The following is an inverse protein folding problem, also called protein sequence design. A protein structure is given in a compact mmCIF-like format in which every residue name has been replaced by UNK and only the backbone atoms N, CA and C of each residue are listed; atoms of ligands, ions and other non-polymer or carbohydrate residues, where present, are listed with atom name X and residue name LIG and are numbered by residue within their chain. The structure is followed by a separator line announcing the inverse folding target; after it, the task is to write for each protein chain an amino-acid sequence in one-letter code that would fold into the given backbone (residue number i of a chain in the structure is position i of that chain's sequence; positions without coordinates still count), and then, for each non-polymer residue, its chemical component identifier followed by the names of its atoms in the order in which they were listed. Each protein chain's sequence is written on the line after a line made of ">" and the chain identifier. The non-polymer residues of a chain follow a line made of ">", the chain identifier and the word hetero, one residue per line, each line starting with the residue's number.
data_IF_437475060067
#
_entry.id   IF_437475060067
#
_cell.length_a   1.000
_cell.length_b   1.000
_cell.length_c   1.000
_cell.angle_alpha   90.00
_cell.angle_beta   90.00
_cell.angle_gamma   90.00
#
_symmetry.space_group_name_H-M   'P 1'
#
loop_
_entity.id
_entity.type
_entity.pdbx_description
1 polymer ?
#
# COMPACT_ATOMS: atom_id res chain seq x y z
N UNK A 1 15.56 -17.95 2.81
CA UNK A 1 15.59 -16.49 3.00
C UNK A 1 14.38 -15.74 2.86
N UNK A 2 14.13 -14.96 4.22
CA UNK A 2 13.19 -14.58 4.32
C UNK A 2 12.75 -13.31 3.23
N UNK A 3 10.94 -13.79 3.10
CA UNK A 3 10.65 -12.36 2.08
C UNK A 3 9.31 -11.99 3.26
N UNK A 4 9.63 -10.47 2.53
CA UNK A 4 8.39 -9.39 2.94
C UNK A 4 7.91 -9.36 1.84
N UNK A 5 6.38 -9.21 1.62
CA UNK A 5 5.56 -8.75 0.40
C UNK A 5 4.30 -8.20 0.91
N UNK A 6 5.11 -6.60 -0.07
CA UNK A 6 4.46 -5.50 0.48
C UNK A 6 3.46 -5.12 -0.84
N UNK A 7 1.73 -5.34 0.14
CA UNK A 7 1.13 -5.87 -0.68
C UNK A 7 -0.38 -4.94 -0.83
N UNK A 8 -0.38 -4.41 -1.97
CA UNK A 8 -1.76 -3.46 -2.32
C UNK A 8 -3.03 -4.35 -2.34
N UNK A 9 -3.69 -4.10 -1.56
CA UNK A 9 -5.25 -4.88 -1.50
C UNK A 9 -5.97 -4.12 -2.20
N UNK A 10 -6.01 -3.55 -2.95
CA UNK A 10 -7.08 -2.56 -4.03
C UNK A 10 -8.19 -2.06 -2.66
N UNK A 11 -8.92 -1.37 -3.30
CA UNK A 11 -9.86 -0.83 -2.75
C UNK A 11 -11.17 -1.81 -1.11
N UNK A 12 -10.25 -2.71 -0.98
CA UNK A 12 -10.65 -3.04 0.09
C UNK A 12 -11.36 -4.44 0.35
N UNK A 13 -12.18 -4.50 -1.01
CA UNK A 13 -13.37 -5.59 -1.18
C UNK A 13 -12.30 -7.11 -1.98
N UNK A 14 -12.82 -7.89 -1.31
CA UNK A 14 -11.84 -9.15 -1.85
C UNK A 14 -11.85 -9.43 -3.52
N UNK A 15 -12.68 -9.17 -3.68
CA UNK A 15 -13.01 -9.52 -5.17
C UNK A 15 -12.74 -8.62 -6.12
N UNK A 16 -12.13 -7.32 -5.62
CA UNK A 16 -11.13 -6.33 -6.12
C UNK A 16 -9.74 -6.55 -5.98
N UNK A 17 -9.66 -7.50 -4.95
CA UNK A 17 -7.98 -7.80 -4.94
C UNK A 17 -7.31 -7.97 -6.12
N UNK A 18 -6.39 -8.42 -6.38
CA UNK A 18 -5.35 -8.80 -7.62
C UNK A 18 -5.24 -10.02 -7.41
N UNK A 19 -5.51 -11.34 -7.67
CA UNK A 19 -5.07 -13.00 -7.57
C UNK A 19 -3.68 -12.62 -7.10
N UNK A 20 -2.56 -12.13 -7.31
CA UNK A 20 -1.11 -12.06 -6.94
C UNK A 20 -1.41 -11.56 -5.48
N UNK A 21 -1.37 -10.39 -5.02
CA UNK A 21 -2.17 -10.04 -3.96
C UNK A 21 -2.88 -11.19 -2.71
N UNK A 22 -3.67 -12.02 -3.33
CA UNK A 22 -4.90 -12.61 -2.87
C UNK A 22 -3.73 -13.75 -2.87
N UNK A 23 -3.33 -14.46 -3.29
CA UNK A 23 -1.94 -15.90 -3.33
C UNK A 23 -1.20 -15.47 -2.25
N UNK A 24 -0.57 -13.97 -1.98
CA UNK A 24 0.80 -13.64 -1.37
C UNK A 24 0.27 -13.70 -0.20
N UNK A 25 -1.35 -13.11 0.28
CA UNK A 25 -1.69 -13.62 1.90
C UNK A 25 -2.52 -14.99 2.29
N UNK A 26 -2.45 -15.54 1.40
CA UNK A 26 -2.54 -17.35 1.46
C UNK A 26 -1.03 -17.95 1.74
N UNK A 27 0.02 -17.64 1.29
CA UNK A 27 0.68 -18.20 1.10
C UNK A 27 1.61 -17.45 2.74
N UNK A 28 1.44 -16.58 3.59
CA UNK A 28 2.55 -15.60 3.90
C UNK A 28 1.74 -16.00 5.64
N UNK A 29 2.83 -16.70 6.21
CA UNK A 29 2.46 -16.90 7.62
C UNK A 29 2.01 -15.61 8.81
N UNK A 30 2.62 -14.53 8.24
CA UNK A 30 1.72 -13.19 8.89
C UNK A 30 1.16 -12.16 8.20
N UNK A 31 0.12 -11.64 8.16
CA UNK A 31 -0.67 -10.39 7.86
C UNK A 31 -0.19 -8.86 8.74
N UNK A 32 0.64 -8.05 8.76
CA UNK A 32 0.98 -6.73 8.91
C UNK A 32 0.42 -5.61 8.76
N UNK A 33 -0.37 -4.95 9.46
CA UNK A 33 -1.02 -3.96 8.66
C UNK A 33 -1.87 -2.33 9.94
N UNK A 34 -1.88 -1.87 8.91
CA UNK A 34 -3.17 -0.70 9.82
C UNK A 34 -4.18 -1.42 10.50
N UNK A 35 -4.83 -1.15 11.42
CA UNK A 35 -5.95 -2.01 11.69
C UNK A 35 -7.02 -2.31 11.22
N UNK A 36 -7.65 -0.88 10.54
CA UNK A 36 -8.97 -1.08 9.88
C UNK A 36 -8.19 -2.10 8.32
N UNK A 37 -7.25 -1.96 7.89
CA UNK A 37 -6.73 -2.78 6.84
C UNK A 37 -6.96 -3.97 7.08
N UNK A 38 -6.27 -4.54 8.50
CA UNK A 38 -6.22 -5.94 8.57
C UNK A 38 -7.58 -6.26 9.11
N UNK A 39 -8.77 -5.53 9.51
CA UNK A 39 -10.03 -5.63 9.96
C UNK A 39 -10.77 -6.32 8.12
N UNK A 40 -10.31 -5.66 7.33
CA UNK A 40 -10.92 -5.58 5.69
C UNK A 40 -10.58 -6.89 5.48
N UNK A 41 -9.82 -7.48 5.56
CA UNK A 41 -9.22 -8.84 4.97
C UNK A 41 -9.33 -9.95 5.80
N UNK A 42 -9.24 -9.78 7.54
CA UNK A 42 -9.06 -10.84 8.47
C UNK A 42 -10.20 -12.09 8.26
N UNK A 43 -11.20 -11.84 7.77
CA UNK A 43 -12.24 -13.02 7.30
C UNK A 43 -12.36 -13.95 6.07
N UNK A 44 -11.10 -13.34 5.24
CA UNK A 44 -10.90 -14.27 4.17
C UNK A 44 -9.48 -14.49 4.62
N UNK A 45 -8.52 -14.71 5.27
CA UNK A 45 -7.50 -15.31 5.28
C UNK A 45 -7.28 -15.98 7.16
N UNK A 46 -8.74 -16.65 7.14
CA UNK A 46 -8.48 -17.34 8.14
C UNK A 46 -7.31 -18.49 8.61
N UNK A 47 -6.96 -18.17 10.02
CA UNK A 47 -5.91 -19.24 10.18
C UNK A 47 -4.47 -18.09 10.33
N UNK A 48 -4.69 -17.10 9.50
CA UNK A 48 -3.10 -16.36 10.03
C UNK A 48 -3.10 -15.71 10.92
N UNK A 49 -1.81 -15.25 11.39
CA UNK A 49 -1.36 -14.29 12.39
C UNK A 49 -1.80 -12.91 11.84
N UNK A 50 -2.14 -12.21 12.48
CA UNK A 50 -2.62 -10.46 12.25
C UNK A 50 -1.92 -9.54 13.22
N UNK A 51 -1.03 -9.02 12.86
CA UNK A 51 -0.24 -8.12 13.51
C UNK A 51 -0.86 -6.46 13.26
N UNK A 52 -1.01 -5.37 14.30
CA UNK A 52 -1.80 -4.49 13.87
C UNK A 52 -0.65 -3.10 14.18
N UNK A 53 -1.10 -2.13 13.36
CA UNK A 53 -0.41 -0.59 14.47
C UNK A 53 -1.25 0.42 14.01
N UNK A 54 -1.43 1.09 15.02
CA UNK A 54 -2.24 2.49 14.59
C UNK A 54 -2.09 3.45 13.51
N UNK A 55 -2.54 4.12 13.37
CA UNK A 55 -2.57 5.05 12.16
C UNK A 55 -1.00 6.64 12.93
N UNK A 56 -0.58 6.69 12.22
CA UNK A 56 0.38 7.57 11.85
C UNK A 56 1.74 6.96 12.88
N UNK A 57 1.88 5.29 12.82
CA UNK A 57 3.00 4.52 12.99
C UNK A 57 3.78 3.83 12.00
N UNK A 58 3.85 4.20 10.41
CA UNK A 58 4.24 3.67 9.39
C UNK A 58 5.71 3.14 9.85
N UNK A 59 6.26 3.68 10.32
CA UNK A 59 7.79 3.38 10.45
C UNK A 59 7.74 2.11 11.65
N UNK A 60 6.98 2.25 12.82
CA UNK A 60 7.12 1.08 13.60
C UNK A 60 6.55 -0.14 12.87
N UNK A 61 5.27 0.28 12.05
CA UNK A 61 4.64 -0.89 11.39
C UNK A 61 6.21 -1.70 9.99
N UNK A 62 6.74 -0.61 9.83
CA UNK A 62 7.66 -1.54 8.92
C UNK A 62 8.91 -2.45 9.62
N UNK A 63 9.11 -1.37 10.71
CA UNK A 63 10.07 -2.15 12.14
C UNK A 63 9.86 -3.86 12.16
N UNK A 64 8.15 -3.74 12.81
CA UNK A 64 7.53 -4.82 13.07
C UNK A 64 7.56 -5.96 11.50
N UNK A 65 7.39 -5.43 10.57
CA UNK A 65 7.78 -6.56 9.47
C UNK A 65 8.72 -7.22 9.27
N UNK A 66 10.14 -6.14 9.70
CA UNK A 66 11.13 -7.04 9.66
C UNK A 66 11.57 -7.45 10.44
N UNK A 67 11.62 -7.40 11.61
CA UNK A 67 12.07 -8.17 12.65
C UNK A 67 10.94 -9.60 12.62
N UNK A 68 9.33 -9.20 12.23
CA UNK A 68 8.55 -10.97 12.42
C UNK A 68 9.38 -11.81 10.57
N UNK A 69 10.30 -10.85 10.06
CA UNK A 69 10.82 -11.46 9.09
C UNK A 69 12.01 -12.13 9.69
N UNK A 70 12.51 -11.48 10.31
CA UNK A 70 13.87 -11.84 10.95
C UNK A 70 14.06 -13.22 11.44
N UNK A 71 13.06 -13.80 12.18
CA UNK A 71 12.30 -14.64 12.73
C UNK A 71 12.32 -16.02 11.93
N UNK A 72 12.21 -15.45 10.92
CA UNK A 72 11.75 -17.06 9.50
C UNK A 72 10.85 -16.90 8.78
N UNK A 73 9.91 -16.21 9.55
CA UNK A 73 8.64 -16.06 8.81
C UNK A 73 8.48 -15.39 7.52
N UNK A 74 7.58 -15.65 6.82
CA UNK A 74 7.12 -15.38 5.56
C UNK A 74 5.70 -13.88 5.73
N UNK A 75 6.51 -12.57 5.56
CA UNK A 75 5.00 -11.73 6.01
C UNK A 75 4.61 -10.81 4.80
N UNK A 76 3.52 -10.91 5.11
CA UNK A 76 2.98 -9.90 4.02
C UNK A 76 2.76 -8.37 4.94
N UNK A 77 3.19 -7.30 4.28
CA UNK A 77 2.34 -6.28 4.83
C UNK A 77 1.64 -5.35 4.14
N UNK A 78 0.18 -5.13 4.17
CA UNK A 78 -0.76 -5.18 3.55
C UNK A 78 -1.21 -3.38 3.51
N UNK A 79 -1.02 -2.59 2.13
CA UNK A 79 -1.44 -1.36 2.24
C UNK A 79 -2.74 -1.01 1.66
N UNK A 80 -3.35 -0.55 1.74
CA UNK A 80 -4.75 -0.10 0.63
C UNK A 80 -4.70 0.58 -0.32
N UNK A 81 -5.04 -0.01 -1.65
CA UNK A 81 -5.24 0.90 -2.98
C UNK A 81 -3.80 -0.39 -3.53
N UNK A 82 -2.86 0.24 -3.84
CA UNK A 82 -1.53 0.28 -4.26
C UNK A 82 -0.66 0.33 -3.36
N UNK A 83 0.46 -0.62 -3.19
CA UNK A 83 1.50 -0.86 -2.41
C UNK A 83 2.53 0.75 -2.76
N UNK A 84 2.99 0.58 -3.78
CA UNK A 84 3.92 1.95 -4.51
C UNK A 84 3.10 2.99 -4.57
N UNK A 85 1.94 3.16 -4.50
CA UNK A 85 1.70 4.53 -4.81
C UNK A 85 0.41 5.08 -3.65
N UNK A 86 1.65 5.81 -3.05
CA UNK A 86 1.08 6.72 -1.91
C UNK A 86 1.31 5.52 -0.40
N UNK A 87 1.60 4.00 -0.86
CA UNK A 87 1.48 3.59 0.04
C UNK A 87 3.10 2.71 0.43
N UNK A 88 2.83 2.01 1.54
CA UNK A 88 4.29 1.68 2.03
C UNK A 88 5.18 1.10 1.47
N UNK A 89 5.54 0.81 0.15
CA UNK A 89 6.70 0.25 -0.66
C UNK A 89 7.58 0.97 -0.17
N UNK A 90 8.34 2.32 -0.61
CA UNK A 90 8.98 3.16 -0.59
C UNK A 90 9.54 3.35 1.11
N UNK A 91 8.54 3.44 1.99
CA UNK A 91 9.40 3.64 3.34
C UNK A 91 9.99 1.74 3.53
N UNK A 92 9.26 0.84 3.21
CA UNK A 92 10.14 -0.64 3.49
C UNK A 92 11.74 -0.53 2.82
N UNK A 93 11.41 -0.16 1.06
CA UNK A 93 12.97 0.35 0.75
C UNK A 93 13.86 0.88 1.58
N UNK A 94 13.09 2.27 1.98
CA UNK A 94 14.19 2.93 3.21
C UNK A 94 14.70 2.59 4.10
N UNK A 95 14.12 1.88 4.78
CA UNK A 95 14.57 1.23 5.97
C UNK A 95 15.10 -0.75 5.70
N UNK A 96 15.26 -0.78 4.65
CA UNK A 96 15.64 -2.10 4.01
C UNK A 96 17.37 -2.46 4.45
N UNK A 97 18.33 -0.92 4.53
CA UNK A 97 19.56 -0.81 4.48
C UNK A 97 19.82 -1.48 5.74
N UNK A 98 18.96 -1.67 7.11
CA UNK A 98 19.38 -2.16 8.21
C UNK A 98 18.98 -3.81 8.15
N UNK A 99 18.83 -4.53 7.14
CA UNK A 99 18.00 -5.54 7.14
C UNK A 99 18.39 -6.29 5.62
N UNK A 100 19.77 -6.56 5.40
CA UNK A 100 20.33 -6.91 3.95
C UNK A 100 20.07 -8.32 4.02
N UNK A 101 19.58 -8.98 5.01
CA UNK A 101 18.96 -10.76 4.48
C UNK A 101 17.84 -10.91 4.09
N UNK A 102 16.96 -9.68 3.82
CA UNK A 102 15.50 -9.88 3.98
C UNK A 102 15.09 -9.31 2.59
N UNK A 103 14.42 -9.92 1.81
CA UNK A 103 14.54 -9.47 0.63
C UNK A 103 12.61 -8.88 0.75
N UNK A 104 12.87 -7.53 0.34
CA UNK A 104 11.37 -7.35 -0.13
C UNK A 104 11.17 -7.43 -1.56
N UNK A 105 9.24 -7.76 -1.82
CA UNK A 105 8.75 -8.27 -2.79
C UNK A 105 7.35 -7.45 -2.59
N UNK A 106 7.36 -6.35 -4.00
CA UNK A 106 6.03 -5.72 -3.98
C UNK A 106 5.25 -6.03 -5.17
N UNK A 107 3.73 -6.32 -4.25
CA UNK A 107 2.73 -6.98 -5.14
C UNK A 107 1.77 -5.39 -5.48
N UNK A 108 1.80 -5.14 -6.63
CA UNK A 108 0.79 -4.10 -6.94
C UNK A 108 -0.68 -4.37 -6.73
N UNK A 109 -1.57 -3.59 -6.18
CA UNK A 109 -2.96 -3.51 -6.01
C UNK A 109 -3.77 -2.21 -7.15
N UNK A 110 -5.12 -2.18 -6.69
CA UNK A 110 -6.08 -1.29 -7.38
C UNK A 110 -5.80 0.10 -6.53
N UNK A 111 -5.27 0.95 -7.26
CA UNK A 111 -5.23 2.21 -6.65
C UNK A 111 -6.96 3.25 -6.50
N UNK A 112 -6.64 3.57 -5.68
CA UNK A 112 -8.05 4.18 -5.04
C UNK A 112 -8.13 5.63 -6.45
N UNK A 113 -7.20 5.74 -7.04
CA UNK A 113 -7.71 6.35 -8.84
C UNK A 113 -8.38 5.89 -9.49
N UNK A 114 -7.94 4.70 -9.88
CA UNK A 114 -8.76 3.68 -10.69
C UNK A 114 -9.87 3.30 -10.23
N UNK A 115 -9.49 2.51 -9.00
CA UNK A 115 -10.77 2.26 -8.46
C UNK A 115 -11.93 3.21 -8.42
N UNK A 116 -11.41 4.51 -8.04
CA UNK A 116 -13.13 5.26 -7.58
C UNK A 116 -13.28 6.01 -9.57
N UNK A 117 -12.31 5.71 -10.39
CA UNK A 117 -12.71 6.46 -11.72
C UNK A 117 -13.98 5.38 -12.26
N UNK A 118 -13.58 4.16 -12.12
CA UNK A 118 -14.47 2.93 -12.38
C UNK A 118 -16.03 3.46 -11.48
N UNK A 119 -16.22 3.57 -10.80
CA UNK A 119 -16.98 4.03 -10.02
C UNK A 119 -18.10 5.04 -10.51
N UNK A 120 -17.02 6.43 -11.39
CA UNK A 120 -17.67 7.27 -11.73
C UNK A 120 -17.99 7.47 -13.44
N UNK A 121 -17.38 6.08 -13.79
CA UNK A 121 -17.31 5.83 -14.86
C UNK A 121 -16.04 5.27 -15.69
N UNK A 122 -15.73 6.53 -16.86
CA UNK A 122 -14.30 6.78 -17.05
C UNK A 122 -13.75 7.63 -17.45
N UNK A 123 -13.67 8.54 -16.10
CA UNK A 123 -12.84 9.85 -16.28
C UNK A 123 -11.49 10.13 -16.88
N UNK A 124 -10.91 8.96 -16.52
CA UNK A 124 -9.05 9.04 -16.84
C UNK A 124 -8.99 8.28 -18.27
N UNK A 125 -9.91 8.67 -18.84
CA UNK A 125 -9.71 8.55 -20.64
C UNK A 125 -8.60 9.05 -21.34
N UNK A 126 -8.39 10.20 -20.56
CA UNK A 126 -6.94 11.37 -21.17
C UNK A 126 -6.18 11.30 -19.77
N UNK A 127 -4.66 11.86 -20.11
CA UNK A 127 -4.13 12.02 -19.37
C UNK A 127 -4.12 12.31 -18.04
N UNK A 128 -3.49 12.00 -16.98
CA UNK A 128 -4.02 12.27 -15.02
C UNK A 128 -2.96 12.32 -14.50
N UNK A 129 -3.15 13.24 -13.31
CA UNK A 129 -2.16 13.24 -12.07
C UNK A 129 -2.29 12.85 -11.20
N UNK A 130 -1.72 12.22 -10.64
CA UNK A 130 -2.09 11.72 -9.24
C UNK A 130 -1.49 12.46 -8.23
N UNK A 131 -1.75 13.36 -7.02
CA UNK A 131 -1.56 14.53 -6.15
C UNK A 131 -2.28 14.08 -4.92
N UNK A 132 -1.34 14.09 -4.23
CA UNK A 132 -1.54 13.79 -2.64
C UNK A 132 -2.09 15.22 -2.22
N UNK A 133 -2.85 15.70 -1.42
CA UNK A 133 -3.30 16.18 -0.65
C UNK A 133 -2.99 16.48 0.80
N UNK A 134 -1.96 15.45 1.32
CA UNK A 134 -1.30 15.35 2.27
C UNK A 134 -0.52 16.20 2.50
N UNK A 135 -0.70 17.31 3.36
CA UNK A 135 0.25 18.42 3.96
C UNK A 135 1.28 17.76 4.65
N UNK A 136 1.27 16.55 5.62
CA UNK A 136 2.18 16.42 6.75
C UNK A 136 3.59 16.74 6.44
N UNK A 137 4.72 16.11 5.02
CA UNK A 137 5.21 16.26 4.79
C UNK A 137 5.70 16.97 3.47
N UNK A 138 4.39 17.51 2.79
CA UNK A 138 4.97 18.06 1.75
C UNK A 138 4.00 19.90 1.68
N UNK A 139 4.69 20.78 1.81
CA UNK A 139 4.66 21.79 2.21
C UNK A 139 3.03 22.56 1.00
N UNK A 140 2.33 23.04 1.29
CA UNK A 140 0.62 22.98 0.61
C UNK A 140 1.30 23.99 -0.24
N UNK A 141 2.22 25.12 -0.78
CA UNK A 141 2.31 25.68 -1.79
C UNK A 141 2.77 24.91 -2.80
N UNK A 142 3.40 23.96 -2.22
CA UNK A 142 4.05 22.59 -3.54
C UNK A 142 3.15 21.71 -3.71
N UNK A 143 1.65 21.27 -3.09
CA UNK A 143 0.57 20.95 -3.52
C UNK A 143 -0.17 21.33 -4.55
N UNK A 144 -0.26 22.95 -3.79
CA UNK A 144 -1.27 24.10 -4.44
C UNK A 144 -0.48 24.31 -6.30
N UNK A 145 1.19 24.41 -6.27
CA UNK A 145 1.82 24.37 -7.51
C UNK A 145 1.82 23.74 -8.50
N UNK A 146 1.45 22.07 -7.97
CA UNK A 146 1.47 20.99 -8.64
C UNK A 146 -0.13 20.40 -9.54
N UNK A 147 -1.24 21.21 -8.41
CA UNK A 147 -2.37 20.76 -8.83
C UNK A 147 -2.61 22.39 -9.96
N UNK A 148 -2.72 23.30 -9.80
CA UNK A 148 -2.41 24.54 -10.96
C UNK A 148 -1.81 24.26 -12.20
N UNK A 149 -0.25 23.34 -12.03
CA UNK A 149 0.33 23.15 -13.40
C UNK A 149 -0.27 21.83 -14.12
N UNK A 150 -0.55 21.47 -13.00
CA UNK A 150 -2.15 19.87 -14.08
C UNK A 150 -2.99 20.43 -14.84
N UNK A 151 -3.63 21.38 -14.12
CA UNK A 151 -4.93 21.80 -14.39
C UNK A 151 -4.74 22.99 -16.00
N UNK A 152 -3.42 23.58 -15.79
CA UNK A 152 -3.32 24.23 -16.82
C UNK A 152 -2.94 23.55 -18.18
N UNK A 153 -2.26 22.33 -17.71
CA UNK A 153 -1.87 21.32 -19.01
C UNK A 153 -3.21 20.11 -19.11
N UNK A 154 -4.35 20.78 -18.82
CA UNK A 154 -5.90 19.77 -18.94
C UNK A 154 -5.32 18.01 -18.69
N UNK A 155 -4.74 18.13 -17.49
CA UNK A 155 -4.87 16.81 -16.93
C UNK A 155 -6.10 16.64 -15.97
N UNK A 156 -6.77 15.25 -15.70
CA UNK A 156 -7.42 15.16 -15.00
C UNK A 156 -6.76 14.57 -13.75
N UNK A 157 -7.27 15.27 -12.70
CA UNK A 157 -6.47 15.41 -11.79
C UNK A 157 -7.38 14.12 -10.02
N UNK A 158 -6.39 13.21 -9.81
CA UNK A 158 -6.65 12.52 -8.90
C UNK A 158 -6.03 12.62 -7.29
#
# INVERSE_FOLDING_TARGET
>A
MSTIFVVGIGPGAYEKMTIEAADALRNCDVIIGYTVYVDLVKEHFAGKEFLTTPMRKEVERCRLAFETAAEGKQVAMICSGDAGVYGMAGLMYELSEEWPDIEIKVIPGVTAATGGAAVLGAPLIHDFALISLSDLLTPWEKIEKRLLLASEADFVIC
#
